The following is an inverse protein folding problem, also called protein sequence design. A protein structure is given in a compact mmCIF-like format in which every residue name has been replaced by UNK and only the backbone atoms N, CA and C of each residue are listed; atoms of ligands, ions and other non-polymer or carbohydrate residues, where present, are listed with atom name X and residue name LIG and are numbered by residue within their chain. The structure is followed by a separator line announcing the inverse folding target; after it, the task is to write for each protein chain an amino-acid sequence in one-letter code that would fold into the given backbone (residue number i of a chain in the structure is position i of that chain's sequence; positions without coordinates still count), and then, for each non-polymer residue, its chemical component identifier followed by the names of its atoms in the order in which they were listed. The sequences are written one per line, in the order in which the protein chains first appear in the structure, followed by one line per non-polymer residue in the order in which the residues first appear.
data_IF_334300257899
#
_entry.id   IF_334300257899
#
_cell.length_a   1.000
_cell.length_b   1.000
_cell.length_c   1.000
_cell.angle_alpha   90.00
_cell.angle_beta   90.00
_cell.angle_gamma   90.00
#
_symmetry.space_group_name_H-M   'P 1'
#
loop_
_entity.id
_entity.type
_entity.pdbx_description
1 polymer ?
#
# COMPACT_ATOMS: atom_id res chain seq x y z
N UNK A 1 -3.49 17.13 -6.82
CA UNK A 1 -2.35 16.61 -7.32
C UNK A 1 -2.64 15.05 -7.34
N UNK A 2 -3.07 14.01 -7.92
CA UNK A 2 -2.85 12.52 -7.77
C UNK A 2 -1.41 12.32 -8.32
N UNK A 3 -1.18 11.05 -7.14
CA UNK A 3 0.80 10.59 -7.33
C UNK A 3 0.38 9.15 -8.38
N UNK A 4 -0.65 8.88 -9.05
CA UNK A 4 -0.85 8.03 -10.03
C UNK A 4 -0.19 8.11 -11.16
N UNK A 5 0.52 9.48 -11.74
CA UNK A 5 1.33 9.89 -12.55
C UNK A 5 2.76 9.40 -12.38
N UNK A 6 2.92 9.90 -10.95
CA UNK A 6 4.56 9.56 -10.12
C UNK A 6 4.79 8.66 -9.80
N UNK A 7 3.67 7.75 -9.63
CA UNK A 7 4.08 6.38 -9.24
C UNK A 7 5.06 5.44 -10.71
N UNK A 8 4.63 5.90 -11.68
CA UNK A 8 5.83 5.58 -12.52
C UNK A 8 7.68 5.74 -12.39
N UNK A 9 7.66 6.64 -11.71
CA UNK A 9 9.16 6.86 -11.70
C UNK A 9 9.69 6.40 -10.03
N UNK A 10 8.98 4.98 -9.38
CA UNK A 10 9.19 4.62 -8.38
C UNK A 10 9.88 3.32 -9.01
N UNK A 11 11.21 3.49 -8.08
CA UNK A 11 12.73 2.09 -8.76
C UNK A 11 13.19 1.55 -7.79
N UNK A 12 12.45 1.12 -6.82
CA UNK A 12 13.02 0.43 -5.47
C UNK A 12 11.77 -0.57 -5.31
N UNK A 13 11.67 -1.66 -4.81
CA UNK A 13 10.59 -2.43 -3.91
C UNK A 13 9.72 -1.67 -2.86
N UNK A 14 8.52 -1.60 -3.83
CA UNK A 14 7.50 -1.44 -2.81
C UNK A 14 6.17 -2.19 -2.33
N UNK A 15 5.75 -2.05 -0.96
CA UNK A 15 4.87 -2.28 -0.66
C UNK A 15 3.82 -1.37 -0.27
N UNK A 16 2.91 -1.09 -0.84
CA UNK A 16 1.57 -0.55 -0.89
C UNK A 16 0.81 -1.17 0.17
N UNK A 17 -0.05 -0.49 0.76
CA UNK A 17 -1.60 -0.93 1.72
C UNK A 17 -2.09 0.27 1.93
N UNK A 18 -3.48 -0.03 1.69
CA UNK A 18 -4.54 0.72 2.11
C UNK A 18 -5.73 0.26 2.82
N UNK A 19 -6.60 0.90 3.66
CA UNK A 19 -7.96 0.85 4.22
C UNK A 19 -9.35 0.74 3.00
N UNK A 20 -9.32 -0.64 2.41
CA UNK A 20 -10.41 -0.93 1.15
C UNK A 20 -11.45 0.33 1.08
N UNK A 21 -12.11 0.17 2.06
CA UNK A 21 -13.99 1.02 2.17
C UNK A 21 -13.25 2.58 2.52
N UNK A 22 -11.45 3.07 2.65
CA UNK A 22 -11.34 4.33 3.46
C UNK A 22 -12.24 5.45 2.68
N UNK A 23 -13.07 6.19 3.31
CA UNK A 23 -14.30 7.01 3.05
C UNK A 23 -13.46 8.52 2.40
N UNK A 24 -12.14 8.16 2.47
CA UNK A 24 -11.24 9.64 1.47
C UNK A 24 -10.52 9.20 0.81
N UNK A 25 -11.00 7.79 0.45
CA UNK A 25 -9.74 7.67 -0.70
C UNK A 25 -11.10 6.85 -1.72
N UNK A 26 -10.05 6.83 -2.91
CA UNK A 26 -11.17 5.37 -3.88
C UNK A 26 -10.40 3.82 -4.01
N UNK A 27 -10.74 2.77 -4.32
CA UNK A 27 -9.63 1.81 -4.69
C UNK A 27 -9.19 1.95 -5.79
N UNK A 28 -10.40 2.93 -6.94
CA UNK A 28 -9.47 2.94 -7.82
C UNK A 28 -8.28 3.79 -8.18
N UNK A 29 -8.35 4.48 -7.77
CA UNK A 29 -6.98 5.40 -7.58
C UNK A 29 -5.50 4.89 -7.10
N UNK A 30 -6.11 3.77 -6.04
CA UNK A 30 -4.71 2.99 -4.93
C UNK A 30 -4.09 1.89 -5.92
N UNK A 31 -5.41 1.51 -6.67
CA UNK A 31 -4.88 0.57 -7.71
C UNK A 31 -4.07 1.24 -8.89
N UNK A 32 -4.54 2.26 -9.41
CA UNK A 32 -3.76 2.76 -10.94
C UNK A 32 -2.55 3.44 -9.92
N UNK A 33 -2.42 3.44 -8.84
CA UNK A 33 -0.95 4.07 -8.23
C UNK A 33 -0.28 2.84 -8.49
N UNK A 34 -1.09 1.22 -7.82
CA UNK A 34 0.05 0.33 -7.78
C UNK A 34 0.23 -0.06 -9.12
N UNK A 35 -0.70 -0.17 -10.22
CA UNK A 35 -0.26 -0.44 -11.61
C UNK A 35 0.91 0.27 -12.25
N UNK A 36 1.16 1.32 -12.08
CA UNK A 36 1.68 2.18 -12.41
C UNK A 36 3.07 2.13 -11.79
N UNK A 37 3.54 1.22 -10.79
CA UNK A 37 4.85 1.86 -10.16
C UNK A 37 5.73 0.06 -11.12
N UNK A 38 6.88 0.42 -11.65
CA UNK A 38 7.35 -0.52 -12.17
C UNK A 38 8.13 -1.11 -11.60
N UNK A 39 8.58 -1.25 -10.72
CA UNK A 39 9.58 -2.00 -9.95
C UNK A 39 8.37 -3.12 -8.62
N UNK A 40 9.46 -4.16 -8.45
CA UNK A 40 8.47 -5.20 -7.44
C UNK A 40 7.88 -4.56 -6.82
N UNK A 41 6.34 -5.30 -6.45
CA UNK A 41 5.13 -4.26 -5.85
C UNK A 41 4.25 -5.28 -5.12
N UNK A 42 3.81 -4.75 -4.07
CA UNK A 42 2.77 -5.78 -3.68
C UNK A 42 1.77 -4.80 -3.25
N UNK A 43 0.62 -5.13 -3.13
CA UNK A 43 -0.51 -3.99 -2.46
C UNK A 43 -1.27 -5.13 -1.44
N UNK A 44 -1.61 -4.46 -0.42
CA UNK A 44 -2.10 -4.85 0.87
C UNK A 44 -3.56 -4.45 1.08
N UNK A 45 -4.29 -4.71 0.87
CA UNK A 45 -6.07 -4.33 1.11
C UNK A 45 -6.62 -4.77 2.86
N UNK A 46 -6.64 -3.61 3.63
CA UNK A 46 -6.97 -4.03 4.93
C UNK A 46 -8.54 -3.64 4.81
N UNK A 47 -9.34 -5.12 4.63
CA UNK A 47 -10.57 -4.97 4.61
C UNK A 47 -11.35 -4.86 5.91
N UNK A 48 -12.75 -4.72 5.49
CA UNK A 48 -13.35 -4.79 7.03
C UNK A 48 -13.51 -3.56 7.92
N UNK A 49 -13.13 -2.09 7.45
CA UNK A 49 -13.22 -0.68 8.05
C UNK A 49 -13.08 -0.02 6.85
N UNK A 50 -13.62 0.70 7.02
CA UNK A 50 -14.16 2.41 6.89
C UNK A 50 -13.15 3.30 7.10
N UNK A 51 -12.22 3.36 8.15
CA UNK A 51 -11.33 4.38 8.80
C UNK A 51 -10.13 4.40 8.55
N UNK A 52 -9.86 5.25 8.09
CA UNK A 52 -8.54 5.71 7.46
C UNK A 52 -7.32 5.17 9.00
N UNK A 53 -7.61 5.41 10.13
CA UNK A 53 -6.61 5.65 11.07
C UNK A 53 -6.41 4.01 11.40
N UNK A 54 -7.33 2.75 10.96
CA UNK A 54 -6.63 1.64 10.91
C UNK A 54 -5.59 1.26 10.37
N UNK A 55 -5.51 2.27 9.26
CA UNK A 55 -4.34 1.70 8.12
C UNK A 55 -3.52 2.07 8.90
N UNK A 56 -3.19 2.54 9.85
CA UNK A 56 -1.91 3.87 10.28
C UNK A 56 -1.91 3.00 11.79
N UNK A 57 -2.62 1.83 12.23
CA UNK A 57 -2.17 1.18 13.43
C UNK A 57 -2.02 -0.32 12.31
N UNK A 58 -2.64 -0.65 11.41
CA UNK A 58 -2.58 -2.14 11.24
C UNK A 58 -1.02 -2.46 10.91
N UNK A 59 -0.38 -2.30 10.95
CA UNK A 59 1.04 -3.17 11.17
C UNK A 59 1.78 -3.25 12.45
N UNK A 60 0.62 -2.37 13.45
CA UNK A 60 1.37 -2.32 14.85
C UNK A 60 1.13 -3.12 15.63
N UNK A 61 -0.33 -3.91 15.22
CA UNK A 61 -1.06 -5.26 15.72
C UNK A 61 -1.38 -6.37 14.76
N UNK A 62 -0.44 -5.95 13.33
CA UNK A 62 -0.24 -7.64 12.51
C UNK A 62 0.83 -7.00 11.95
N UNK A 63 2.26 -7.19 12.45
CA UNK A 63 3.50 -6.68 12.08
C UNK A 63 4.01 -8.08 10.62
N UNK A 64 3.35 -9.10 10.69
CA UNK A 64 3.98 -10.13 10.32
C UNK A 64 4.31 -9.43 8.71
N UNK A 65 3.30 -9.14 7.57
CA UNK A 65 3.50 -8.94 6.17
C UNK A 65 4.44 -7.89 6.16
N UNK A 66 4.72 -7.23 7.29
CA UNK A 66 5.58 -5.71 6.89
C UNK A 66 7.04 -6.30 7.14
N UNK A 67 7.18 -7.44 7.72
CA UNK A 67 8.62 -8.14 8.24
C UNK A 67 8.94 -8.76 7.54
N UNK A 68 8.36 -9.62 6.92
CA UNK A 68 8.44 -10.58 5.64
C UNK A 68 8.75 -9.75 4.24
N UNK A 69 8.06 -8.77 3.88
CA UNK A 69 8.82 -8.06 3.41
C UNK A 69 9.57 -7.17 3.36
N UNK A 70 10.48 -6.75 4.51
CA UNK A 70 11.66 -6.42 4.57
C UNK A 70 13.09 -7.73 4.70
N UNK A 71 12.56 -8.83 5.21
CA UNK A 71 13.17 -9.59 5.22
C UNK A 71 13.81 -10.40 3.30
N UNK A 72 12.57 -9.85 2.95
CA UNK A 72 12.99 -10.79 1.59
C UNK A 72 13.76 -8.92 0.35
N UNK A 73 13.67 -8.02 1.03
CA UNK A 73 14.58 -6.80 0.61
C UNK A 73 15.37 -6.60 0.77
N UNK A 74 15.91 -6.39 2.31
CA UNK A 74 17.04 -5.84 3.33
C UNK A 74 17.60 -6.86 3.84
N UNK A 75 17.83 -7.91 3.42
CA UNK A 75 19.02 -9.07 3.66
C UNK A 75 19.96 -8.91 3.44
#
# INVERSE_FOLDING_TARGET
MSPVGAARSVTVPTLLYQVRDDVLTRPDDVQAIHDNIPAEKDLFWIEGSTRRWDGYRYFAQNPGRVLDWFDRHLS
#
